data_IF_038316255605
#
_entry.id   IF_038316255605
#
_cell.length_a   1.000
_cell.length_b   1.000
_cell.length_c   1.000
_cell.angle_alpha   90.00
_cell.angle_beta   90.00
_cell.angle_gamma   90.00
#
_symmetry.space_group_name_H-M   'P 1'
#
loop_
_entity.id
_entity.type
_entity.pdbx_description
1 polymer ?
#
# COMPACT_ATOMS: atom_id res chain seq x y z
N UNK A 1 -18.08 -0.51 9.10
CA UNK A 1 -17.26 -1.17 8.09
C UNK A 1 -16.52 -0.71 6.86
N UNK A 2 -17.78 -0.66 6.10
CA UNK A 2 -17.97 0.00 4.44
C UNK A 2 -16.67 1.22 4.51
N UNK A 3 -17.07 2.12 4.82
CA UNK A 3 -15.83 3.45 5.23
C UNK A 3 -14.25 3.42 5.24
N UNK A 4 -14.03 2.57 6.31
CA UNK A 4 -13.09 2.04 6.80
C UNK A 4 -11.98 1.28 5.72
N UNK A 5 -12.92 0.40 5.11
CA UNK A 5 -11.91 -0.45 3.85
C UNK A 5 -12.35 0.29 2.51
N UNK A 6 -13.10 1.23 2.42
CA UNK A 6 -12.74 2.51 1.04
C UNK A 6 -11.66 3.13 1.54
N UNK A 7 -11.84 3.43 2.84
CA UNK A 7 -10.52 4.67 2.77
C UNK A 7 -8.94 3.84 2.43
N UNK A 8 -8.86 2.52 3.37
CA UNK A 8 -7.72 1.37 3.25
C UNK A 8 -7.67 1.53 1.21
N UNK A 9 -8.59 1.06 0.73
CA UNK A 9 -8.76 1.05 -0.46
C UNK A 9 -7.78 2.47 -1.35
N UNK A 10 -8.58 3.35 -1.08
CA UNK A 10 -8.43 4.40 -1.20
C UNK A 10 -6.70 4.80 -1.32
N UNK A 11 -6.21 4.12 0.04
CA UNK A 11 -4.84 5.09 -0.05
C UNK A 11 -3.78 4.05 -0.14
N UNK A 12 -4.26 2.63 -0.77
CA UNK A 12 -3.64 2.03 -1.86
C UNK A 12 -3.63 2.33 -3.10
N UNK A 13 -4.72 3.00 -3.64
CA UNK A 13 -4.36 3.41 -4.95
C UNK A 13 -3.68 4.26 -5.26
N UNK A 14 -3.83 5.26 -3.96
CA UNK A 14 -2.95 6.57 -3.69
C UNK A 14 -1.25 6.16 -3.82
N UNK A 15 -0.78 5.36 -3.26
CA UNK A 15 0.31 4.79 -3.09
C UNK A 15 0.57 4.12 -4.65
N UNK A 16 0.11 2.92 -5.05
CA UNK A 16 0.28 2.35 -6.30
C UNK A 16 0.70 3.69 -7.89
N UNK A 17 -0.31 5.32 -7.62
CA UNK A 17 -0.36 5.22 -8.62
C UNK A 17 0.90 6.68 -8.38
N UNK A 18 1.22 6.85 -6.79
CA UNK A 18 2.76 7.72 -6.73
C UNK A 18 4.11 6.69 -7.44
N UNK A 19 3.92 5.27 -6.99
CA UNK A 19 5.08 4.06 -7.54
C UNK A 19 6.14 5.34 -8.47
N UNK A 20 5.49 5.25 -9.66
CA UNK A 20 6.17 5.20 -11.30
C UNK A 20 6.66 6.71 -11.23
N UNK A 21 5.96 7.42 -10.39
CA UNK A 21 6.86 9.27 -10.12
C UNK A 21 7.66 9.02 -9.17
N UNK A 22 7.87 8.31 -8.06
CA UNK A 22 8.80 7.99 -7.23
C UNK A 22 10.04 7.74 -7.63
N UNK A 23 9.74 6.19 -8.46
CA UNK A 23 10.83 5.66 -9.11
C UNK A 23 11.77 6.64 -9.73
N UNK A 24 11.04 7.01 -10.90
CA UNK A 24 11.72 8.21 -11.69
C UNK A 24 12.39 9.34 -11.12
N UNK A 25 12.01 9.62 -10.02
CA UNK A 25 12.79 10.53 -9.01
C UNK A 25 13.83 10.00 -8.49
N UNK A 26 13.71 9.17 -7.97
CA UNK A 26 15.13 7.83 -7.45
C UNK A 26 16.19 7.98 -8.32
N UNK A 27 15.80 7.18 -9.92
CA UNK A 27 16.63 7.20 -10.40
C UNK A 27 17.33 8.34 -11.11
N UNK A 28 16.64 9.55 -11.11
CA UNK A 28 17.01 10.72 -11.30
C UNK A 28 18.00 11.42 -10.24
N UNK A 29 18.03 10.72 -9.12
CA UNK A 29 18.57 11.59 -8.07
C UNK A 29 17.97 12.71 -7.02
N UNK A 30 16.71 12.83 -7.85
CA UNK A 30 16.29 13.93 -7.27
C UNK A 30 15.13 13.65 -5.89
N UNK A 31 14.96 12.58 -5.72
CA UNK A 31 14.47 12.30 -4.75
C UNK A 31 15.26 11.92 -3.55
N UNK A 32 15.02 12.88 -2.16
CA UNK A 32 15.28 13.07 -1.00
C UNK A 32 15.63 12.16 -0.04
N UNK A 33 16.29 11.97 0.64
CA UNK A 33 16.18 11.13 1.84
C UNK A 33 14.95 11.43 2.79
N UNK A 34 14.12 12.57 2.92
CA UNK A 34 13.30 12.49 3.88
C UNK A 34 12.20 12.04 2.62
N UNK A 35 11.87 12.61 1.64
CA UNK A 35 10.92 12.08 0.72
C UNK A 35 10.79 10.41 0.83
N UNK A 36 12.39 9.61 0.86
CA UNK A 36 12.17 8.90 0.85
C UNK A 36 11.86 7.56 2.32
N UNK A 37 11.93 8.34 3.53
CA UNK A 37 11.58 7.98 4.43
C UNK A 37 10.41 8.32 4.82
N UNK A 38 9.66 9.84 4.67
CA UNK A 38 8.26 9.72 4.40
C UNK A 38 7.58 8.58 3.84
N UNK A 39 7.73 8.22 2.56
CA UNK A 39 7.11 7.50 2.00
C UNK A 39 7.29 5.99 2.42
N UNK A 40 8.16 5.79 2.48
CA UNK A 40 8.87 4.27 3.18
C UNK A 40 7.80 4.19 4.60
N UNK A 41 7.58 4.96 5.37
CA UNK A 41 7.08 5.10 6.64
C UNK A 41 5.27 5.49 6.14
N UNK A 42 4.75 5.66 5.35
CA UNK A 42 3.73 5.38 4.42
C UNK A 42 2.84 4.11 4.21
N UNK A 43 4.06 3.86 3.55
CA UNK A 43 4.28 1.99 3.12
C UNK A 43 3.93 1.10 4.58
N UNK A 44 4.78 1.41 5.73
CA UNK A 44 5.07 0.48 6.46
C UNK A 44 3.30 0.74 7.29
N UNK A 45 2.83 2.37 7.25
CA UNK A 45 1.29 1.82 8.13
C UNK A 45 0.89 1.31 7.61
N UNK A 46 0.28 1.74 5.67
CA UNK A 46 -0.65 1.12 4.96
C UNK A 46 -0.36 -0.35 5.59
N UNK A 47 0.49 -1.17 5.07
CA UNK A 47 1.00 -2.71 5.39
C UNK A 47 0.49 -3.19 6.61
N UNK A 48 0.39 -2.48 7.41
CA UNK A 48 -0.10 -2.95 9.11
C UNK A 48 -1.47 -2.22 9.31
N UNK A 49 -1.93 -1.53 8.41
CA UNK A 49 -3.61 -1.57 8.67
C UNK A 49 -4.36 -2.91 7.39
N UNK A 50 -3.79 -3.07 6.21
CA UNK A 50 -3.69 -4.07 5.58
C UNK A 50 -4.12 -5.58 6.72
N UNK A 51 -2.62 -5.69 6.94
CA UNK A 51 -2.56 -6.90 8.20
C UNK A 51 -3.48 -7.29 9.33
N UNK A 52 -3.57 -5.84 10.20
CA UNK A 52 -5.00 -5.93 10.91
C UNK A 52 -6.52 -6.04 10.15
N UNK A 53 -6.46 -5.47 9.10
CA UNK A 53 -7.68 -6.19 8.51
C UNK A 53 -8.07 -7.19 7.84
N UNK A 54 -6.88 -8.09 7.44
CA UNK A 54 -6.95 -9.31 6.69
C UNK A 54 -6.79 -10.21 7.98
N UNK A 55 -6.54 -9.76 9.49
CA UNK A 55 -6.85 -10.25 10.48
C UNK A 55 -8.69 -10.62 11.27
N UNK A 56 -9.18 -9.62 10.95
CA UNK A 56 -10.47 -9.32 11.24
C UNK A 56 -11.73 -10.01 10.29
N UNK A 57 -11.15 -10.22 9.31
CA UNK A 57 -11.89 -11.06 8.22
C UNK A 57 -11.57 -12.46 8.31
N UNK A 58 -12.32 -13.48 8.17
CA UNK A 58 -11.78 -14.96 7.99
C UNK A 58 -10.86 -14.48 6.31
N UNK A 59 -9.71 -14.97 6.30
CA UNK A 59 -8.78 -15.00 4.93
C UNK A 59 -9.57 -16.09 4.00
N UNK A 60 -10.71 -15.64 2.97
CA UNK A 60 -10.77 -16.63 1.58
C UNK A 60 -9.63 -16.67 1.09
N UNK A 61 -8.55 -17.63 1.29
CA UNK A 61 -7.76 -17.84 -0.19
C UNK A 61 -8.64 -18.53 -0.88
N UNK A 62 -8.97 -17.84 -2.22
CA UNK A 62 -9.78 -18.36 -3.42
C UNK A 62 -8.26 -19.51 -3.80
N UNK A 63 -7.76 -20.90 -3.66
CA UNK A 63 -7.19 -21.45 -3.91
C UNK A 63 -7.82 -21.69 -5.36
N UNK A 64 -6.48 -21.70 -5.88
CA UNK A 64 -6.63 -21.87 -7.34
C UNK A 64 -6.72 -23.03 -8.15
N UNK A 65 -7.26 -23.61 -7.48
CA UNK A 65 -7.68 -24.83 -7.91
C UNK A 65 -9.28 -24.77 -8.87
N UNK A 66 -9.09 -24.49 -10.40
CA UNK A 66 -9.71 -24.50 -11.46
C UNK A 66 -9.98 -26.27 -11.68
N UNK A 67 -11.03 -26.70 -11.75
CA UNK A 67 -11.78 -27.57 -11.79
C UNK A 67 -11.60 -27.97 -13.82
#
# INVERSE_FOLDING_TARGET
MIRADRELLAELMSVNDAVPAITLAMLDGTFSRRQHAEFGARLVALGNALCARGRQQPTVVVDGTVA
#
